data_IF_896810304470
#
_entry.id   IF_896810304470
#
_cell.length_a   1.000
_cell.length_b   1.000
_cell.length_c   1.000
_cell.angle_alpha   90.00
_cell.angle_beta   90.00
_cell.angle_gamma   90.00
#
_symmetry.space_group_name_H-M   'P 1'
#
loop_
_entity.id
_entity.type
_entity.pdbx_description
1 polymer ?
#
# COMPACT_ATOMS: atom_id res chain seq x y z
N UNK A 1 41.92 7.65 42.39
CA UNK A 1 41.39 6.74 41.77
C UNK A 1 39.42 6.56 42.02
N UNK A 2 39.12 6.90 40.75
CA UNK A 2 37.50 7.39 40.86
C UNK A 2 37.21 5.59 40.08
N UNK A 3 36.11 5.15 40.49
CA UNK A 3 35.91 3.87 39.68
C UNK A 3 34.50 4.65 39.17
N UNK A 4 35.17 4.23 37.24
CA UNK A 4 33.37 4.19 37.24
C UNK A 4 32.91 3.19 36.93
N UNK A 5 31.33 2.70 36.97
CA UNK A 5 30.75 2.14 37.22
C UNK A 5 30.58 1.32 35.69
N UNK A 6 31.32 0.49 35.08
CA UNK A 6 31.30 -0.23 33.88
C UNK A 6 30.44 -1.30 33.94
N UNK A 7 28.33 -1.58 34.17
CA UNK A 7 27.77 -2.35 33.96
C UNK A 7 28.42 -3.48 32.54
N UNK A 8 29.22 -4.51 33.37
CA UNK A 8 29.81 -4.79 31.66
C UNK A 8 28.55 -5.96 31.20
N UNK A 9 27.71 -5.53 31.06
CA UNK A 9 26.40 -6.21 30.59
C UNK A 9 27.14 -5.58 29.01
N UNK A 10 29.00 -6.18 28.25
CA UNK A 10 28.93 -6.08 26.84
C UNK A 10 27.67 -7.15 26.22
N UNK A 11 26.50 -6.36 25.72
CA UNK A 11 24.74 -6.66 25.38
C UNK A 11 25.13 -7.28 23.90
N UNK A 12 25.29 -8.21 24.67
CA UNK A 12 25.44 -9.76 23.34
C UNK A 12 24.37 -9.38 22.35
N UNK A 13 22.78 -8.85 22.55
CA UNK A 13 22.06 -8.56 21.76
C UNK A 13 22.39 -7.01 21.19
N UNK A 14 22.22 -7.39 19.97
CA UNK A 14 21.71 -5.76 19.14
C UNK A 14 20.22 -5.59 18.73
N UNK A 15 19.43 -4.43 19.28
CA UNK A 15 18.22 -4.13 18.60
C UNK A 15 18.37 -3.53 17.86
N UNK A 16 17.10 -3.79 16.93
CA UNK A 16 16.46 -2.98 15.19
C UNK A 16 15.00 -2.34 15.81
N UNK A 17 15.13 -1.16 16.04
CA UNK A 17 13.43 -0.38 15.83
C UNK A 17 13.26 -0.65 14.36
N UNK A 18 12.27 -1.46 13.76
CA UNK A 18 12.34 -1.58 12.76
C UNK A 18 10.47 -1.17 11.82
N UNK A 19 10.76 -0.27 10.86
CA UNK A 19 9.23 0.08 10.54
C UNK A 19 8.96 -0.30 8.85
N UNK A 20 7.55 -0.98 8.57
CA UNK A 20 7.36 -1.35 6.93
C UNK A 20 5.94 -1.26 6.83
N UNK A 21 5.35 -1.76 6.06
CA UNK A 21 4.31 -1.56 5.31
C UNK A 21 3.80 0.37 5.30
N UNK A 22 4.22 1.21 5.64
CA UNK A 22 4.28 2.57 5.42
C UNK A 22 4.71 3.00 4.12
N UNK A 23 4.93 4.89 5.09
CA UNK A 23 5.27 5.17 3.56
C UNK A 23 6.25 6.49 4.66
N UNK A 24 6.74 6.70 3.91
CA UNK A 24 7.74 8.28 4.65
C UNK A 24 7.01 8.95 3.64
N UNK A 25 6.77 10.39 4.75
CA UNK A 25 5.97 10.96 4.52
C UNK A 25 6.61 12.47 4.86
N UNK A 26 6.55 13.37 4.95
CA UNK A 26 6.91 15.27 5.18
C UNK A 26 5.59 15.17 6.31
N UNK A 27 6.18 16.03 7.20
CA UNK A 27 5.62 16.20 8.54
C UNK A 27 5.04 17.75 8.28
N UNK A 28 3.67 17.72 8.31
CA UNK A 28 2.94 19.07 8.06
C UNK A 28 3.53 20.19 8.68
N UNK A 29 4.50 20.18 9.86
CA UNK A 29 4.92 21.53 10.83
C UNK A 29 6.11 22.06 10.11
N UNK A 30 7.07 21.22 10.04
CA UNK A 30 8.52 21.15 9.77
C UNK A 30 9.03 20.91 8.55
N UNK A 31 8.30 20.46 7.75
CA UNK A 31 8.64 19.38 6.64
C UNK A 31 9.63 18.37 6.88
N UNK A 32 10.04 18.10 7.86
CA UNK A 32 11.18 17.15 7.99
C UNK A 32 10.35 15.43 7.70
N UNK A 33 10.75 14.59 7.26
CA UNK A 33 10.23 13.16 7.16
C UNK A 33 10.25 12.91 8.40
N UNK A 34 8.76 12.07 8.02
CA UNK A 34 8.31 10.94 9.33
C UNK A 34 8.01 9.81 8.53
N UNK A 35 7.99 8.45 9.25
CA UNK A 35 6.99 7.10 8.97
C UNK A 35 5.89 7.22 9.14
N UNK A 36 5.12 7.21 8.17
CA UNK A 36 3.11 7.55 8.77
C UNK A 36 2.71 5.86 8.21
N UNK A 37 1.79 5.78 8.67
CA UNK A 37 1.58 4.28 8.53
C UNK A 37 1.95 2.85 8.62
N UNK A 38 1.66 1.82 8.26
CA UNK A 38 2.71 0.26 8.40
C UNK A 38 2.49 0.33 10.07
N UNK A 39 3.37 -0.29 10.02
CA UNK A 39 3.97 -1.46 11.13
C UNK A 39 5.41 -0.97 11.91
N UNK A 40 5.48 -1.07 12.80
CA UNK A 40 6.79 -0.56 13.83
C UNK A 40 7.14 -1.48 14.84
N UNK A 41 8.15 -2.67 14.69
CA UNK A 41 8.50 -3.83 15.70
C UNK A 41 9.61 -3.79 16.37
N UNK A 42 9.96 -4.36 16.79
CA UNK A 42 11.87 -4.70 17.82
C UNK A 42 12.15 -6.04 17.44
N UNK A 43 13.28 -5.85 16.71
CA UNK A 43 13.79 -7.85 16.68
C UNK A 43 15.21 -7.32 17.39
N UNK A 44 15.10 -8.79 18.11
CA UNK A 44 16.85 -8.51 19.26
C UNK A 44 17.51 -9.68 18.70
N UNK A 45 18.58 -9.31 18.47
CA UNK A 45 19.50 -10.64 17.59
C UNK A 45 20.53 -10.00 18.26
N UNK A 46 21.14 -11.50 18.18
CA UNK A 46 23.09 -11.40 18.41
C UNK A 46 23.77 -10.59 18.08
N UNK A 47 25.14 -9.66 18.12
CA UNK A 47 25.86 -9.00 17.60
C UNK A 47 26.51 -9.69 16.27
N UNK A 48 26.85 -10.97 16.41
CA UNK A 48 27.60 -12.21 15.65
C UNK A 48 26.20 -12.21 14.44
N UNK A 49 25.52 -11.78 14.12
CA UNK A 49 24.56 -12.05 13.37
C UNK A 49 24.69 -11.73 11.74
N UNK A 50 25.14 -13.02 11.08
CA UNK A 50 24.95 -12.44 9.39
C UNK A 50 24.09 -10.96 8.62
N UNK A 51 24.29 -10.70 7.69
CA UNK A 51 23.14 -9.90 6.83
C UNK A 51 22.10 -11.42 6.67
N UNK A 52 22.77 -12.01 5.77
CA UNK A 52 21.64 -13.10 5.51
C UNK A 52 21.22 -13.75 6.23
N UNK A 53 20.82 -13.54 7.78
CA UNK A 53 19.86 -14.58 8.90
C UNK A 53 19.30 -13.04 9.14
N UNK A 54 20.07 -11.91 8.99
CA UNK A 54 19.08 -10.56 9.76
C UNK A 54 18.20 -10.56 8.58
N UNK A 55 18.30 -10.39 7.76
CA UNK A 55 17.29 -10.64 6.25
C UNK A 55 16.07 -11.41 6.05
N UNK A 56 16.58 -13.17 6.54
CA UNK A 56 15.40 -13.74 7.04
C UNK A 56 14.83 -13.58 7.92
N UNK A 57 15.03 -13.07 9.12
CA UNK A 57 14.12 -12.67 9.89
C UNK A 57 13.60 -12.05 10.21
N UNK A 58 13.89 -10.32 9.03
CA UNK A 58 13.12 -9.29 8.69
C UNK A 58 11.86 -9.74 7.65
N UNK A 59 12.45 -11.22 6.77
CA UNK A 59 11.59 -11.52 5.69
C UNK A 59 10.38 -12.02 6.37
N UNK A 60 10.62 -13.23 7.14
CA UNK A 60 9.60 -14.11 7.82
C UNK A 60 8.92 -12.75 8.65
N UNK A 61 9.54 -12.14 9.60
CA UNK A 61 8.32 -11.18 10.39
C UNK A 61 7.75 -10.04 9.47
N UNK A 62 7.62 -9.95 7.92
CA UNK A 62 6.90 -8.74 7.07
C UNK A 62 6.40 -9.89 6.15
N UNK A 63 6.35 -10.85 6.25
CA UNK A 63 5.51 -12.13 4.93
C UNK A 63 6.51 -12.16 3.73
N UNK A 64 7.50 -11.40 3.71
CA UNK A 64 7.80 -10.84 2.13
C UNK A 64 9.74 -10.41 2.29
N UNK A 65 9.92 -10.91 1.25
CA UNK A 65 11.27 -10.38 1.17
C UNK A 65 11.98 -8.72 0.97
N UNK A 66 12.50 -8.53 2.03
CA UNK A 66 12.94 -6.87 1.80
C UNK A 66 13.93 -6.84 1.55
N UNK A 67 14.13 -5.22 1.09
CA UNK A 67 15.24 -4.87 1.74
C UNK A 67 15.75 -3.57 2.72
N UNK A 68 16.92 -4.18 3.77
CA UNK A 68 16.93 -3.34 4.69
C UNK A 68 17.62 -1.86 4.67
N UNK A 69 16.97 -0.80 5.13
CA UNK A 69 17.85 0.85 5.20
C UNK A 69 17.86 1.37 6.87
N UNK A 70 18.83 1.74 6.84
CA UNK A 70 18.99 2.70 8.64
C UNK A 70 19.41 3.68 8.44
N UNK A 71 18.77 4.20 9.57
CA UNK A 71 19.34 5.82 9.93
C UNK A 71 20.34 5.43 10.35
N UNK A 72 21.48 6.38 10.49
CA UNK A 72 22.51 6.87 11.53
C UNK A 72 22.15 7.32 12.35
N UNK A 73 22.85 7.22 13.99
CA UNK A 73 22.41 7.59 15.15
C UNK A 73 22.00 9.10 15.48
N UNK A 74 22.63 10.06 14.81
CA UNK A 74 22.33 11.07 14.30
C UNK A 74 21.66 12.02 13.46
N UNK A 75 21.68 10.92 12.58
CA UNK A 75 20.75 11.41 11.43
C UNK A 75 19.36 11.78 11.21
N UNK A 76 18.31 12.01 10.41
CA UNK A 76 17.05 11.94 10.36
C UNK A 76 16.61 11.05 9.23
N UNK A 77 15.26 10.79 9.06
CA UNK A 77 14.62 9.89 8.15
C UNK A 77 14.75 10.04 6.39
N UNK A 78 15.19 10.96 6.23
CA UNK A 78 15.69 11.55 5.13
C UNK A 78 16.96 11.31 4.78
N UNK A 79 17.99 10.50 5.71
CA UNK A 79 18.96 10.00 5.45
C UNK A 79 19.19 8.53 5.66
N UNK A 80 18.76 7.88 5.11
CA UNK A 80 18.78 6.35 5.28
C UNK A 80 19.58 5.76 4.15
N UNK A 81 20.45 4.84 5.14
CA UNK A 81 21.92 3.70 4.77
C UNK A 81 21.38 2.34 4.08
N UNK A 82 21.75 2.42 2.98
CA UNK A 82 21.32 1.13 2.39
C UNK A 82 22.40 -0.63 3.30
N UNK A 83 21.82 -0.84 3.98
CA UNK A 83 23.03 -2.13 4.04
C UNK A 83 22.33 -3.23 3.41
N UNK A 84 24.16 -3.87 2.74
CA UNK A 84 23.93 -5.36 1.38
C UNK A 84 24.61 -5.60 2.22
N UNK A 85 25.59 -5.98 2.86
CA UNK A 85 26.90 -6.85 3.76
C UNK A 85 26.65 -6.86 4.77
N UNK A 86 27.93 -8.07 5.70
CA UNK A 86 28.37 -7.78 6.45
C UNK A 86 29.09 -7.09 6.92
N UNK A 87 29.90 -6.11 6.50
CA UNK A 87 30.66 -5.00 6.80
C UNK A 87 29.48 -3.62 6.60
N UNK A 88 28.50 -4.17 5.83
CA UNK A 88 27.91 -2.79 6.28
C UNK A 88 27.35 -2.35 7.72
N UNK A 89 27.06 -4.18 7.56
CA UNK A 89 26.11 -4.39 9.49
C UNK A 89 27.07 -3.91 10.58
N UNK A 90 28.00 -4.71 10.49
CA UNK A 90 29.11 -4.17 11.35
C UNK A 90 29.42 -2.99 11.90
N UNK A 91 29.73 -2.42 10.39
CA UNK A 91 30.46 -0.46 11.11
C UNK A 91 28.40 0.02 11.45
N UNK A 92 27.38 -0.50 10.97
CA UNK A 92 26.25 0.29 11.55
C UNK A 92 26.48 0.03 13.21
N UNK A 93 26.44 -1.64 13.29
CA UNK A 93 26.46 -1.50 15.00
C UNK A 93 27.50 -0.86 15.67
N UNK A 94 28.92 -0.50 15.08
CA UNK A 94 29.49 0.26 15.48
C UNK A 94 29.58 1.27 16.03
N UNK A 95 29.41 2.02 15.02
CA UNK A 95 28.47 3.57 14.72
C UNK A 95 27.46 3.68 16.10
N UNK A 96 26.65 2.80 15.88
CA UNK A 96 25.48 2.89 17.25
C UNK A 96 26.04 2.86 18.78
N UNK A 97 26.87 1.88 18.84
CA UNK A 97 27.87 1.85 20.13
C UNK A 97 28.53 2.80 20.47
N UNK A 98 29.21 3.43 19.73
CA UNK A 98 30.38 4.49 20.01
C UNK A 98 29.74 5.56 20.20
N UNK A 99 28.48 5.82 19.68
CA UNK A 99 28.06 7.28 19.76
C UNK A 99 26.37 7.01 20.88
N UNK A 100 25.80 5.81 20.84
CA UNK A 100 24.65 5.76 21.27
C UNK A 100 24.46 4.35 22.14
N UNK A 101 25.06 3.76 22.94
CA UNK A 101 24.81 2.53 23.27
C UNK A 101 24.18 1.68 23.91
N UNK A 102 23.05 2.47 24.28
CA UNK A 102 21.85 1.74 24.43
C UNK A 102 20.45 1.95 23.53
N UNK A 103 20.94 2.74 22.18
CA UNK A 103 19.40 2.75 21.68
C UNK A 103 19.18 1.67 20.80
N UNK A 104 18.28 1.81 20.25
CA UNK A 104 17.73 0.92 19.04
C UNK A 104 18.37 1.13 17.86
N UNK A 105 18.78 0.74 16.99
CA UNK A 105 18.98 0.87 15.24
C UNK A 105 18.09 0.99 14.44
N UNK A 106 17.40 2.38 13.99
CA UNK A 106 16.13 2.52 13.41
C UNK A 106 16.51 1.90 11.71
N UNK A 107 15.96 0.88 11.81
CA UNK A 107 15.86 0.80 10.02
C UNK A 107 14.22 1.26 9.48
N UNK A 108 13.86 0.94 8.16
CA UNK A 108 13.08 0.97 7.79
C UNK A 108 13.33 -0.28 6.27
N UNK A 109 12.17 -0.97 6.48
CA UNK A 109 12.42 -2.29 5.64
C UNK A 109 11.33 -1.59 4.11
N UNK A 110 11.82 -2.04 3.22
CA UNK A 110 10.95 -1.74 1.63
C UNK A 110 10.99 -2.98 0.97
N UNK A 111 9.61 -3.11 0.32
CA UNK A 111 9.87 -4.61 -0.33
C UNK A 111 10.62 -4.74 -1.22
N UNK A 112 10.71 -6.03 -1.70
CA UNK A 112 11.52 -5.95 -2.87
C UNK A 112 10.59 -6.19 -4.13
N UNK A 113 10.50 -5.26 -4.61
CA UNK A 113 9.59 -5.64 -6.21
C UNK A 113 10.27 -6.48 -6.90
N UNK A 114 9.70 -7.72 -7.03
CA UNK A 114 10.38 -8.69 -7.66
C UNK A 114 9.67 -8.42 -9.47
N UNK A 115 10.22 -7.50 -10.28
CA UNK A 115 9.69 -6.84 -11.42
C UNK A 115 9.46 -8.20 -12.63
N UNK A 116 8.67 -9.07 -12.59
CA UNK A 116 8.10 -9.45 -13.25
C UNK A 116 6.95 -9.53 -13.22
N UNK A 117 5.90 -8.51 -13.49
CA UNK A 117 5.04 -8.63 -14.08
C UNK A 117 5.18 -8.80 -15.48
N UNK A 118 5.00 -10.57 -15.30
CA UNK A 118 4.58 -11.08 -17.14
C UNK A 118 2.97 -11.01 -16.69
N UNK A 119 2.63 -10.03 -17.69
CA UNK A 119 1.48 -9.84 -18.48
C UNK A 119 1.48 -10.77 -19.29
N UNK A 120 0.00 -11.63 -18.96
CA UNK A 120 -0.63 -12.29 -19.79
C UNK A 120 -0.49 -11.83 -20.80
N UNK A 121 -0.20 -13.77 -21.87
CA UNK A 121 -0.19 -13.25 -23.16
C UNK A 121 -1.74 -12.81 -23.84
N UNK A 122 -1.67 -11.88 -24.58
CA UNK A 122 -3.17 -11.28 -24.96
C UNK A 122 -2.87 -12.74 -25.97
N UNK A 123 -4.55 -13.43 -25.40
CA UNK A 123 -5.22 -14.71 -26.27
C UNK A 123 -4.91 -14.30 -27.75
N UNK A 124 -4.86 -14.78 -28.52
CA UNK A 124 -5.10 -14.80 -29.95
C UNK A 124 -6.49 -15.17 -30.21
N UNK A 125 -7.18 -13.52 -30.88
CA UNK A 125 -8.53 -13.35 -31.21
C UNK A 125 -8.78 -14.91 -32.06
N UNK A 126 -9.84 -15.82 -31.87
CA UNK A 126 -10.41 -16.66 -32.55
C UNK A 126 -10.75 -16.35 -34.01
N UNK A 127 -9.95 -16.74 -35.29
CA UNK A 127 -10.20 -16.42 -36.38
C UNK A 127 -11.31 -17.82 -37.26
N UNK A 128 -12.50 -17.91 -36.24
CA UNK A 128 -12.90 -18.99 -37.13
C UNK A 128 -13.98 -18.53 -37.90
N UNK A 129 -13.50 -17.90 -39.81
CA UNK A 129 -14.93 -17.76 -40.54
C UNK A 129 -15.16 -18.82 -40.80
N UNK A 130 -16.39 -18.49 -40.79
CA UNK A 130 -17.42 -20.07 -40.94
C UNK A 130 -18.03 -19.17 -42.71
N UNK A 131 -17.74 -20.38 -43.85
CA UNK A 131 -18.15 -19.65 -45.06
C UNK A 131 -19.74 -19.53 -45.35
N UNK A 132 -20.22 -19.21 -45.40
CA UNK A 132 -21.76 -18.73 -46.03
C UNK A 132 -22.05 -19.34 -47.15
N UNK A 133 -22.97 -20.22 -47.23
CA UNK A 133 -23.18 -20.80 -49.01
C UNK A 133 -23.97 -19.94 -49.53
N UNK A 134 -23.93 -20.50 -50.57
CA UNK A 134 -24.34 -19.41 -51.54
C UNK A 134 -25.71 -19.56 -51.82
N UNK A 135 -27.17 -18.05 -51.75
CA UNK A 135 -28.21 -18.81 -52.24
C UNK A 135 -28.31 -18.70 -53.89
N UNK A 136 -29.44 -19.74 -54.49
CA UNK A 136 -29.70 -19.50 -55.31
C UNK A 136 -30.91 -18.58 -55.98
N UNK A 137 -31.03 -18.35 -57.60
CA UNK A 137 -31.03 -17.83 -58.40
C UNK A 137 -32.47 -17.08 -58.80
N UNK A 138 -32.92 -16.14 -58.87
CA UNK A 138 -34.18 -15.91 -59.42
C UNK A 138 -34.31 -14.87 -60.46
N UNK A 139 -34.94 -15.28 -61.61
CA UNK A 139 -35.22 -14.85 -62.98
C UNK A 139 -35.99 -13.19 -62.87
N UNK A 140 -35.35 -12.35 -64.40
CA UNK A 140 -35.95 -11.17 -64.13
C UNK A 140 -37.50 -10.94 -65.11
N UNK A 141 -37.96 -10.22 -64.58
CA UNK A 141 -39.12 -9.12 -65.79
C UNK A 141 -39.13 -7.58 -65.10
N UNK A 142 -39.06 -6.57 -66.28
CA UNK A 142 -38.77 -5.27 -65.74
C UNK A 142 -40.23 -4.02 -66.15
N UNK A 143 -40.02 -3.32 -65.07
CA UNK A 143 -40.97 -1.66 -65.94
C UNK A 143 -40.32 -0.59 -65.45
N UNK A 144 -40.23 -0.27 -66.79
CA UNK A 144 -40.36 2.01 -67.10
C UNK A 144 -39.98 3.01 -65.58
N UNK A 145 -39.06 3.92 -66.57
CA UNK A 145 -38.69 5.15 -65.55
C UNK A 145 -39.48 6.19 -65.22
N UNK A 146 -39.85 7.01 -64.22
CA UNK A 146 -40.19 8.43 -64.24
C UNK A 146 -39.02 8.77 -63.08
N UNK A 147 -39.13 10.06 -63.53
CA UNK A 147 -38.39 11.05 -62.77
C UNK A 147 -38.93 11.76 -61.44
N UNK A 148 -38.35 11.72 -60.34
CA UNK A 148 -38.28 13.53 -59.85
C UNK A 148 -38.24 13.43 -58.02
N UNK A 149 -37.29 14.38 -57.85
CA UNK A 149 -37.31 15.20 -56.54
C UNK A 149 -37.37 14.47 -55.14
N UNK A 150 -36.58 15.28 -54.71
CA UNK A 150 -35.97 15.35 -53.18
C UNK A 150 -36.64 16.04 -51.85
N UNK A 151 -36.30 16.33 -50.86
CA UNK A 151 -37.33 15.45 -49.66
C UNK A 151 -37.91 16.68 -48.81
N UNK A 152 -38.17 16.74 -47.60
CA UNK A 152 -37.54 15.94 -46.37
C UNK A 152 -38.69 15.26 -45.42
N UNK A 153 -38.13 14.64 -44.13
CA UNK A 153 -37.95 14.79 -42.64
C UNK A 153 -37.97 13.45 -42.10
N UNK A 154 -37.58 13.45 -41.55
CA UNK A 154 -37.46 12.51 -39.70
C UNK A 154 -38.21 11.16 -40.19
N UNK A 155 -37.23 9.89 -39.40
CA UNK A 155 -36.95 9.25 -38.20
C UNK A 155 -38.29 8.84 -36.95
N UNK A 156 -38.87 7.97 -36.64
CA UNK A 156 -37.84 6.33 -36.55
C UNK A 156 -38.69 5.51 -36.04
N UNK A 157 -38.63 4.34 -36.18
CA UNK A 157 -38.85 2.79 -35.23
C UNK A 157 -39.85 2.86 -34.59
N UNK A 158 -41.00 2.14 -35.05
CA UNK A 158 -41.87 1.15 -34.31
C UNK A 158 -41.28 0.05 -34.31
N UNK A 159 -41.37 -0.82 -32.81
CA UNK A 159 -41.18 -2.12 -32.23
C UNK A 159 -40.00 -2.41 -31.70
N UNK A 160 -40.14 -2.47 -30.13
CA UNK A 160 -40.71 -2.68 -28.91
C UNK A 160 -39.81 -4.14 -28.41
N UNK A 161 -39.03 -3.60 -27.20
CA UNK A 161 -38.50 -4.50 -26.26
C UNK A 161 -39.23 -4.31 -25.55
N UNK A 162 -39.31 -5.32 -24.62
CA UNK A 162 -40.08 -5.68 -23.59
C UNK A 162 -39.50 -5.15 -22.12
N UNK A 163 -39.35 -4.26 -21.38
CA UNK A 163 -38.69 -4.00 -20.55
C UNK A 163 -38.92 -4.48 -19.23
N UNK A 164 -38.55 -5.57 -18.22
CA UNK A 164 -38.68 -6.14 -16.94
C UNK A 164 -38.72 -4.95 -15.82
N UNK A 165 -39.39 -4.53 -15.48
CA UNK A 165 -39.78 -4.05 -14.49
C UNK A 165 -39.45 -3.98 -12.89
N UNK A 166 -38.41 -3.25 -12.11
CA UNK A 166 -38.32 -3.29 -11.03
C UNK A 166 -38.83 -2.18 -10.45
N UNK A 167 -39.97 -2.93 -9.04
CA UNK A 167 -40.35 -1.59 -8.41
C UNK A 167 -39.47 -0.83 -7.56
N UNK A 168 -39.50 0.51 -7.86
CA UNK A 168 -38.52 1.71 -7.18
C UNK A 168 -39.21 2.19 -5.50
N UNK A 169 -38.86 1.42 -4.74
CA UNK A 169 -38.84 2.26 -3.33
C UNK A 169 -38.56 3.62 -3.53
N UNK A 170 -39.53 4.54 -2.98
CA UNK A 170 -39.36 5.46 -2.49
C UNK A 170 -39.31 5.89 -1.34
N UNK A 171 -37.56 5.79 -0.30
CA UNK A 171 -37.81 6.09 0.80
C UNK A 171 -37.01 7.64 1.12
N UNK A 172 -37.26 8.27 1.48
CA UNK A 172 -37.81 9.69 2.47
C UNK A 172 -36.38 9.77 3.04
N UNK A 173 -35.09 10.65 2.85
CA UNK A 173 -34.60 11.34 3.73
C UNK A 173 -35.26 12.35 4.69
N UNK A 174 -34.98 11.50 5.92
CA UNK A 174 -35.34 11.92 7.43
C UNK A 174 -33.87 12.38 8.10
N UNK A 175 -33.54 13.65 7.94
CA UNK A 175 -32.51 14.02 8.98
C UNK A 175 -32.62 13.71 10.10
N UNK A 176 -31.84 12.69 10.95
CA UNK A 176 -31.87 12.62 12.25
C UNK A 176 -30.48 13.51 12.93
N UNK A 177 -30.71 14.52 13.41
CA UNK A 177 -29.85 14.87 14.77
C UNK A 177 -29.17 13.76 16.06
N UNK A 178 -28.28 13.37 15.79
CA UNK A 178 -27.59 12.34 16.81
C UNK A 178 -26.92 12.84 17.18
N UNK A 179 -26.80 13.61 18.62
CA UNK A 179 -26.05 14.13 19.28
C UNK A 179 -25.36 13.01 20.04
N UNK A 180 -23.75 13.11 20.25
CA UNK A 180 -23.09 12.49 20.99
C UNK A 180 -22.81 12.78 21.97
N UNK A 181 -23.09 11.81 23.29
CA UNK A 181 -22.68 12.08 24.64
C UNK A 181 -21.48 12.04 24.91
N UNK A 182 -20.94 13.45 25.26
CA UNK A 182 -19.89 13.41 26.15
C UNK A 182 -19.82 12.72 27.37
N UNK A 183 -18.83 11.63 27.74
CA UNK A 183 -18.38 11.65 28.83
C UNK A 183 -17.31 12.27 29.44
N UNK A 184 -18.23 13.04 30.58
CA UNK A 184 -17.97 14.05 31.53
C UNK A 184 -17.46 12.94 32.29
N UNK A 185 -15.89 13.17 33.25
CA UNK A 185 -15.93 12.81 34.21
C UNK A 185 -16.06 13.75 35.23
N UNK A 186 -17.33 13.36 36.66
CA UNK A 186 -17.32 13.91 37.47
C UNK A 186 -16.16 14.12 38.55
N UNK A 187 -15.44 14.98 38.77
CA UNK A 187 -14.42 14.63 40.08
C UNK A 187 -15.11 15.28 41.21
N UNK A 188 -15.76 14.89 42.38
CA UNK A 188 -16.08 15.06 43.55
C UNK A 188 -15.16 15.56 44.49
N UNK A 189 -15.10 16.41 45.17
CA UNK A 189 -14.16 17.65 46.21
C UNK A 189 -14.28 16.52 47.19
N UNK A 190 -13.91 16.34 47.92
CA UNK A 190 -14.02 15.87 48.89
C UNK A 190 -13.39 16.65 50.55
N UNK A 191 -13.84 17.49 50.98
CA UNK A 191 -13.42 18.67 52.20
C UNK A 191 -13.31 17.28 53.37
N UNK A 192 -11.98 17.79 54.37
CA UNK A 192 -12.39 17.21 55.47
C UNK A 192 -10.97 18.17 55.78
N UNK A 193 -11.74 18.72 57.29
CA UNK A 193 -11.12 19.62 58.25
C UNK A 193 -11.21 18.76 59.35
N UNK A 194 -9.38 18.68 59.71
CA UNK A 194 -9.11 18.77 61.28
C UNK A 194 -7.83 19.21 61.52
#
# INVERSE_FOLDING_TARGET
MTTLNSNPNCTKTVKFLYSYGGKIVPRPTDGKLRYGGGYTRVLSVDRSITFAELMVKFGESCGSSVNLKCKLPTEELDVLISIKSDEDLRNLIEEYERTTPEAKIRAVLFPINSAKKLSPPSSPLSCFDFPTAPKPHHVKAPSTACFRAAPPSATAYMCSSRAVGYPVATGKYCFHEGKSPRHFYHVAHGTHSH
#
